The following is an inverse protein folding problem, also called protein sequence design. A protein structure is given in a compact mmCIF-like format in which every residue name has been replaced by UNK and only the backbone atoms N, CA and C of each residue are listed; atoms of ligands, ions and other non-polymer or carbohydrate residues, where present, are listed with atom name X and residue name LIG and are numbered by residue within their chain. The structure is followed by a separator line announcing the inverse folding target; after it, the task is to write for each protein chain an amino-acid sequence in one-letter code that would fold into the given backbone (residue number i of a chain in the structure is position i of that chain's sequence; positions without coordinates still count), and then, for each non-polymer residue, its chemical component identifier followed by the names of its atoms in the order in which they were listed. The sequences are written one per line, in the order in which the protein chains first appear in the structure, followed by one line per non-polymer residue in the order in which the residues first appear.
data_IF_646322554570
#
_entry.id   IF_646322554570
#
_cell.length_a   1.000
_cell.length_b   1.000
_cell.length_c   1.000
_cell.angle_alpha   90.00
_cell.angle_beta   90.00
_cell.angle_gamma   90.00
#
_symmetry.space_group_name_H-M   'P 1'
#
loop_
_entity.id
_entity.type
_entity.pdbx_description
1 polymer ?
#
# COMPACT_ATOMS: atom_id res chain seq x y z
N UNK A 1 -42.74 -9.66 -36.91
CA UNK A 1 -42.72 -8.95 -35.55
C UNK A 1 -41.39 -9.46 -35.37
N UNK A 2 -40.69 -8.43 -34.88
CA UNK A 2 -38.84 -8.64 -34.35
C UNK A 2 -39.45 -8.23 -33.30
N UNK A 3 -38.33 -9.45 -32.19
CA UNK A 3 -38.02 -9.06 -30.49
C UNK A 3 -37.72 -8.28 -30.65
N UNK A 4 -37.48 -7.29 -29.26
CA UNK A 4 -36.86 -5.85 -29.22
C UNK A 4 -35.83 -6.87 -28.03
N UNK A 5 -34.90 -6.58 -28.97
CA UNK A 5 -33.49 -7.36 -28.08
C UNK A 5 -33.31 -6.19 -26.80
N UNK A 6 -33.46 -6.75 -25.42
CA UNK A 6 -33.17 -6.00 -24.14
C UNK A 6 -31.62 -5.52 -24.20
N UNK A 7 -31.42 -4.73 -24.43
CA UNK A 7 -30.13 -3.71 -24.16
C UNK A 7 -29.76 -4.14 -22.67
N UNK A 8 -29.00 -4.74 -22.37
CA UNK A 8 -28.18 -5.37 -21.39
C UNK A 8 -27.15 -4.15 -20.58
N UNK A 9 -27.89 -3.89 -19.78
CA UNK A 9 -27.48 -2.16 -18.92
C UNK A 9 -26.55 -2.57 -18.36
N UNK A 10 -25.79 -2.30 -18.56
CA UNK A 10 -24.24 -1.74 -18.35
C UNK A 10 -24.25 -1.29 -16.41
N UNK A 11 -24.09 -2.18 -15.75
CA UNK A 11 -23.61 -1.99 -14.58
C UNK A 11 -22.75 -0.87 -14.11
N UNK A 12 -23.08 0.32 -14.18
CA UNK A 12 -22.47 1.46 -13.36
C UNK A 12 -21.11 2.00 -13.17
N UNK A 13 -20.75 2.80 -14.40
CA UNK A 13 -19.28 2.68 -14.73
C UNK A 13 -18.65 3.49 -13.69
N UNK A 14 -17.68 2.98 -12.71
CA UNK A 14 -16.83 3.33 -11.64
C UNK A 14 -16.40 4.68 -12.37
N UNK A 15 -16.10 5.72 -11.67
CA UNK A 15 -15.62 6.97 -11.74
C UNK A 15 -14.05 6.62 -11.84
N UNK A 16 -13.72 7.11 -12.89
CA UNK A 16 -11.79 6.70 -13.22
C UNK A 16 -11.55 8.10 -12.93
N UNK A 17 -10.89 8.56 -11.44
CA UNK A 17 -10.46 9.57 -11.35
C UNK A 17 -9.36 9.58 -12.08
N UNK A 18 -9.13 9.82 -13.25
CA UNK A 18 -7.74 10.78 -13.82
C UNK A 18 -7.62 11.76 -14.00
N UNK A 19 -6.61 12.29 -12.75
CA UNK A 19 -6.34 13.52 -12.46
C UNK A 19 -6.88 14.41 -12.36
N UNK A 20 -8.20 14.53 -12.91
CA UNK A 20 -8.93 16.53 -12.51
C UNK A 20 -10.55 16.00 -12.14
N UNK A 21 -10.59 16.54 -11.15
CA UNK A 21 -11.62 17.50 -10.67
C UNK A 21 -13.33 16.58 -10.37
N UNK A 22 -13.88 15.68 -10.52
CA UNK A 22 -15.08 15.46 -11.03
C UNK A 22 -15.12 14.09 -9.34
N UNK A 23 -15.94 15.30 -8.28
CA UNK A 23 -16.40 14.35 -7.17
C UNK A 23 -17.44 13.54 -7.47
N UNK A 24 -17.14 12.38 -7.06
CA UNK A 24 -17.72 11.13 -7.36
C UNK A 24 -19.39 11.72 -6.62
N UNK A 25 -20.87 11.15 -7.21
CA UNK A 25 -21.85 11.20 -7.29
C UNK A 25 -22.03 10.64 -5.83
N UNK A 26 -22.67 11.39 -4.58
CA UNK A 26 -22.78 10.22 -2.96
C UNK A 26 -23.26 9.30 -3.04
N UNK A 27 -22.34 8.57 -2.40
CA UNK A 27 -22.83 6.49 -3.10
C UNK A 27 -21.70 5.78 -4.09
N UNK A 28 -21.00 6.54 -4.81
CA UNK A 28 -20.80 6.28 -6.02
C UNK A 28 -18.98 5.24 -5.82
N UNK A 29 -18.92 4.14 -6.54
CA UNK A 29 -17.26 3.62 -6.27
C UNK A 29 -16.42 4.80 -6.31
N UNK A 30 -15.33 4.43 -5.61
CA UNK A 30 -14.41 5.74 -6.01
C UNK A 30 -12.74 5.09 -5.92
N UNK A 31 -12.39 4.80 -7.64
CA UNK A 31 -11.09 4.43 -7.92
C UNK A 31 -9.93 4.75 -7.95
N UNK A 32 -8.65 4.40 -7.68
CA UNK A 32 -7.45 4.77 -7.51
C UNK A 32 -6.52 3.61 -7.73
N UNK A 33 -5.85 4.40 -9.42
CA UNK A 33 -4.95 3.91 -9.92
C UNK A 33 -3.18 4.35 -9.73
N UNK A 34 -2.56 3.51 -10.00
CA UNK A 34 -0.95 4.09 -9.42
C UNK A 34 -0.96 4.56 -10.64
N UNK A 35 0.10 5.71 -10.78
CA UNK A 35 0.77 6.88 -11.59
C UNK A 35 1.90 5.95 -12.64
N UNK A 36 1.56 5.86 -13.95
CA UNK A 36 1.70 5.11 -14.88
C UNK A 36 3.61 5.53 -14.75
N UNK A 37 3.84 6.99 -14.95
CA UNK A 37 5.12 7.25 -14.90
C UNK A 37 6.01 7.44 -13.87
N UNK A 38 5.42 7.14 -12.19
CA UNK A 38 6.48 6.87 -11.63
C UNK A 38 6.35 5.48 -11.42
N UNK A 39 5.87 4.08 -11.29
CA UNK A 39 5.40 3.20 -12.48
C UNK A 39 7.35 2.76 -13.25
N UNK A 40 7.11 3.52 -13.70
CA UNK A 40 7.89 3.12 -15.08
C UNK A 40 9.49 3.67 -14.85
N UNK A 41 9.48 4.97 -13.84
CA UNK A 41 10.80 5.66 -13.66
C UNK A 41 11.29 4.60 -12.46
N UNK A 42 10.48 3.94 -11.43
CA UNK A 42 10.96 2.89 -10.60
C UNK A 42 11.48 1.51 -11.06
N UNK A 43 10.78 1.56 -12.30
CA UNK A 43 11.40 0.17 -13.01
C UNK A 43 12.90 0.18 -13.72
N UNK A 44 12.86 1.46 -14.32
CA UNK A 44 14.16 1.86 -15.03
C UNK A 44 15.43 2.07 -13.70
N UNK A 45 14.88 2.70 -12.42
CA UNK A 45 15.80 2.72 -11.85
C UNK A 45 16.41 1.19 -11.04
N UNK A 46 15.02 0.36 -11.02
CA UNK A 46 15.72 -1.25 -10.60
C UNK A 46 16.31 -1.99 -11.54
N UNK A 47 16.21 -1.68 -13.32
CA UNK A 47 16.91 -2.14 -14.15
C UNK A 47 18.38 -1.74 -14.06
N UNK A 48 18.19 -0.44 -13.46
CA UNK A 48 20.04 0.15 -13.88
C UNK A 48 20.67 -0.61 -12.42
N UNK A 49 19.82 -0.76 -10.86
CA UNK A 49 20.12 -1.94 -9.88
C UNK A 49 20.71 -2.94 -10.60
N UNK A 50 19.63 -3.51 -11.48
CA UNK A 50 20.03 -5.25 -11.70
C UNK A 50 21.53 -4.75 -12.51
N UNK A 51 21.78 -4.07 -13.66
CA UNK A 51 23.16 -4.27 -14.04
C UNK A 51 24.12 -3.68 -13.32
N UNK A 52 24.08 -3.22 -12.26
CA UNK A 52 25.06 -2.17 -11.39
C UNK A 52 25.08 -3.75 -10.65
N UNK A 53 24.49 -4.79 -10.24
CA UNK A 53 24.50 -5.73 -8.97
C UNK A 53 25.13 -7.16 -10.38
N UNK A 54 25.73 -6.75 -11.57
CA UNK A 54 26.73 -7.80 -12.39
C UNK A 54 28.23 -6.99 -12.22
N UNK A 55 28.58 -6.10 -11.38
CA UNK A 55 30.16 -5.81 -10.92
C UNK A 55 30.21 -6.89 -10.59
N UNK A 56 29.52 -6.71 -8.90
CA UNK A 56 29.98 -8.09 -7.97
C UNK A 56 30.53 -9.83 -9.25
N UNK A 57 29.57 -9.90 -9.59
CA UNK A 57 29.83 -11.20 -10.25
C UNK A 57 30.85 -11.08 -11.18
N UNK A 58 32.20 -10.09 -11.20
CA UNK A 58 33.45 -9.93 -12.13
C UNK A 58 34.45 -10.21 -10.84
N UNK A 59 33.98 -10.51 -9.82
CA UNK A 59 34.91 -10.35 -8.39
C UNK A 59 35.11 -12.05 -8.55
N UNK A 60 36.79 -11.92 -7.83
CA UNK A 60 37.42 -13.36 -7.54
C UNK A 60 37.03 -13.87 -6.31
N UNK A 61 36.10 -13.07 -5.59
CA UNK A 61 35.45 -13.92 -4.34
C UNK A 61 33.97 -14.43 -4.96
N UNK A 62 33.74 -16.07 -4.81
CA UNK A 62 32.64 -16.94 -4.74
C UNK A 62 31.43 -16.05 -4.36
N UNK A 63 31.24 -15.41 -3.14
CA UNK A 63 30.41 -15.03 -2.33
C UNK A 63 29.35 -14.10 -3.20
N UNK A 64 30.31 -13.40 -3.37
CA UNK A 64 29.89 -11.88 -4.31
C UNK A 64 29.51 -12.02 -5.46
N UNK A 65 30.18 -13.08 -6.47
CA UNK A 65 29.15 -13.45 -7.88
C UNK A 65 28.00 -14.33 -7.50
N UNK A 66 27.91 -15.14 -6.14
CA UNK A 66 26.60 -15.65 -6.04
C UNK A 66 25.58 -14.83 -5.78
N UNK A 67 25.78 -13.92 -5.12
CA UNK A 67 25.40 -13.06 -3.94
C UNK A 67 24.87 -11.83 -5.48
N UNK A 68 25.43 -11.02 -6.51
CA UNK A 68 25.47 -10.75 -7.75
C UNK A 68 23.74 -11.24 -8.42
N UNK A 69 24.48 -12.94 -8.86
CA UNK A 69 23.21 -13.14 -9.52
C UNK A 69 22.21 -13.34 -8.93
N UNK A 70 22.10 -13.27 -7.44
CA UNK A 70 20.88 -13.68 -6.66
C UNK A 70 20.49 -12.50 -7.18
N UNK A 71 20.98 -11.45 -6.51
CA UNK A 71 20.31 -10.04 -6.76
C UNK A 71 19.66 -9.35 -8.48
N UNK A 72 20.63 -9.90 -9.43
CA UNK A 72 20.39 -9.92 -11.03
C UNK A 72 18.71 -10.57 -11.23
N UNK A 73 18.36 -11.86 -10.09
CA UNK A 73 17.05 -12.19 -11.08
C UNK A 73 16.33 -11.82 -9.92
N UNK A 74 16.46 -11.45 -8.69
CA UNK A 74 15.28 -10.39 -7.82
C UNK A 74 14.96 -8.79 -8.23
N UNK A 75 15.73 -8.55 -8.94
CA UNK A 75 15.78 -7.08 -9.65
C UNK A 75 14.92 -7.40 -10.98
N UNK A 76 15.69 -8.33 -11.37
CA UNK A 76 14.67 -8.26 -12.85
C UNK A 76 13.43 -8.69 -12.73
N UNK A 77 13.26 -9.88 -11.82
CA UNK A 77 11.71 -9.81 -11.63
C UNK A 77 10.92 -8.66 -11.05
N UNK A 78 11.19 -8.32 -10.10
CA UNK A 78 10.80 -6.82 -9.62
C UNK A 78 10.54 -5.68 -11.03
N UNK A 79 11.55 -5.50 -11.60
CA UNK A 79 11.53 -4.79 -12.88
C UNK A 79 10.37 -5.14 -13.69
N UNK A 80 10.35 -6.10 -14.37
CA UNK A 80 9.19 -6.71 -14.26
C UNK A 80 8.04 -6.86 -14.08
N UNK A 81 7.36 -6.78 -12.88
CA UNK A 81 6.24 -6.65 -12.31
C UNK A 81 5.94 -5.13 -12.75
N UNK A 82 6.92 -4.38 -12.11
CA UNK A 82 7.19 -3.14 -12.39
C UNK A 82 6.05 -3.14 -13.31
N UNK A 83 7.02 -2.81 -14.70
CA UNK A 83 6.68 -2.95 -16.30
C UNK A 83 5.54 -3.12 -16.30
N UNK A 84 4.66 -4.79 -16.12
CA UNK A 84 3.41 -5.09 -16.53
C UNK A 84 2.28 -4.62 -15.09
N UNK A 85 2.67 -3.85 -14.35
CA UNK A 85 1.52 -3.34 -13.55
C UNK A 85 1.52 -1.49 -14.30
N UNK A 86 2.71 -0.83 -14.99
CA UNK A 86 2.46 -0.07 -15.79
C UNK A 86 1.63 -0.15 -16.45
N UNK A 87 2.00 -1.20 -17.54
CA UNK A 87 0.99 -1.33 -19.23
C UNK A 87 -0.47 -1.34 -18.93
N UNK A 88 -0.28 -2.55 -18.00
CA UNK A 88 -1.84 -2.63 -17.27
C UNK A 88 -2.02 -2.34 -15.81
N UNK A 89 -2.68 -1.22 -15.66
CA UNK A 89 -2.78 -0.34 -14.32
C UNK A 89 -4.03 -0.93 -13.97
N UNK A 90 -3.91 -2.27 -12.99
CA UNK A 90 -4.81 -2.41 -12.47
C UNK A 90 -5.16 -1.14 -10.97
N UNK A 91 -6.88 -1.13 -10.63
CA UNK A 91 -6.67 -0.61 -9.19
C UNK A 91 -6.07 -0.56 -8.45
N UNK A 92 -5.49 0.24 -7.73
CA UNK A 92 -4.92 0.22 -5.94
C UNK A 92 -5.48 0.48 -5.16
N UNK A 93 -6.51 1.26 -5.22
CA UNK A 93 -7.99 1.17 -4.30
C UNK A 93 -9.19 1.51 -4.18
N UNK A 94 -9.52 0.47 -4.10
CA UNK A 94 -11.54 0.95 -4.80
C UNK A 94 -11.96 1.03 -3.48
N UNK A 95 -12.78 2.35 -3.58
CA UNK A 95 -13.79 2.68 -2.01
C UNK A 95 -15.26 3.09 -2.43
N UNK A 96 -15.60 2.02 -1.79
CA UNK A 96 -17.51 1.42 -2.12
C UNK A 96 -18.01 2.23 -0.95
N UNK A 97 -19.31 1.79 -1.11
CA UNK A 97 -20.50 1.69 0.18
C UNK A 97 -20.14 0.71 1.25
N UNK A 98 -19.50 -0.59 1.16
CA UNK A 98 -19.03 -1.56 2.01
C UNK A 98 -17.99 -1.41 2.72
N UNK A 99 -16.85 -0.55 1.87
CA UNK A 99 -15.74 -0.86 2.26
C UNK A 99 -14.22 -0.33 1.27
N UNK A 100 -12.92 -0.41 1.92
CA UNK A 100 -11.71 -0.17 1.26
C UNK A 100 -11.76 -1.82 0.63
N UNK A 101 -11.27 -1.89 -0.73
CA UNK A 101 -10.42 -2.83 -1.26
C UNK A 101 -8.95 -2.35 -1.59
N UNK A 102 -8.36 -3.01 -0.96
CA UNK A 102 -6.33 -2.88 -0.89
C UNK A 102 -6.22 -3.92 -2.19
N UNK A 103 -5.12 -3.49 -2.96
CA UNK A 103 -4.46 -3.97 -4.39
C UNK A 103 -3.02 -3.90 -4.43
N UNK A 104 -2.98 -2.61 -3.93
CA UNK A 104 -1.71 -1.80 -3.61
C UNK A 104 -0.57 -2.83 -3.54
N UNK A 105 -0.32 -4.00 -2.20
CA UNK A 105 0.39 -4.76 -1.76
C UNK A 105 0.26 -6.18 -2.63
N UNK A 106 1.73 -6.96 -2.46
CA UNK A 106 1.75 -8.03 -3.07
C UNK A 106 0.96 -9.33 -2.78
N UNK A 107 0.46 -9.30 -0.96
CA UNK A 107 -0.61 -9.42 -0.36
C UNK A 107 -1.59 -8.85 -0.32
N UNK A 108 -2.30 -8.78 -1.06
CA UNK A 108 -3.67 -7.55 -1.32
C UNK A 108 -4.37 -8.12 0.43
N UNK A 109 -5.15 -7.13 1.15
CA UNK A 109 -5.44 -7.66 2.61
C UNK A 109 -6.71 -8.34 1.77
N UNK A 110 -7.63 -7.63 0.85
CA UNK A 110 -8.88 -8.14 0.37
C UNK A 110 -9.66 -6.75 0.75
N UNK A 111 -10.59 -7.18 0.59
CA UNK A 111 -12.30 -6.28 0.83
C UNK A 111 -11.83 -5.75 2.87
N UNK A 112 -11.89 -4.50 3.22
CA UNK A 112 -11.97 -4.37 4.38
C UNK A 112 -13.25 -3.76 4.48
N UNK A 113 -14.39 -4.10 5.45
CA UNK A 113 -15.60 -3.44 5.73
C UNK A 113 -15.36 -2.54 6.21
N UNK A 114 -16.39 -1.25 6.34
CA UNK A 114 -16.16 0.13 7.33
C UNK A 114 -16.10 -0.41 8.58
N UNK A 115 -17.20 -1.34 8.83
CA UNK A 115 -17.00 -1.72 10.84
C UNK A 115 -15.86 -2.33 10.79
N UNK A 116 -14.98 -2.70 10.12
CA UNK A 116 -13.85 -3.05 10.74
C UNK A 116 -12.70 -1.76 10.85
N UNK A 117 -12.81 -0.70 10.12
CA UNK A 117 -11.76 0.00 10.62
C UNK A 117 -12.65 1.13 11.19
N UNK A 118 -11.23 1.25 12.55
CA UNK A 118 -11.58 1.93 13.46
C UNK A 118 -11.12 3.43 13.12
N UNK A 119 -9.62 3.74 12.94
CA UNK A 119 -9.08 4.98 12.67
C UNK A 119 -8.15 5.01 11.14
N UNK A 120 -8.44 5.89 10.55
CA UNK A 120 -7.24 6.34 9.55
C UNK A 120 -6.36 7.56 9.68
N UNK A 121 -4.94 6.94 9.76
CA UNK A 121 -3.74 8.03 10.08
C UNK A 121 -2.72 8.07 9.05
N UNK A 122 -2.64 9.27 8.77
CA UNK A 122 -1.70 10.12 7.69
C UNK A 122 -0.19 9.81 8.85
N UNK A 123 0.71 8.94 8.21
CA UNK A 123 2.19 8.49 8.21
C UNK A 123 2.85 9.60 7.20
N UNK A 124 4.04 10.02 7.57
CA UNK A 124 5.02 10.13 6.85
C UNK A 124 6.39 9.43 7.43
N UNK A 125 7.63 8.65 6.12
CA UNK A 125 7.87 7.63 6.66
C UNK A 125 9.20 8.85 5.92
N UNK A 126 10.54 8.80 6.89
CA UNK A 126 11.83 9.23 5.87
C UNK A 126 11.65 10.97 6.09
N UNK A 127 12.73 11.40 5.82
CA UNK A 127 13.08 12.81 5.92
C UNK A 127 13.45 13.64 4.45
N UNK A 128 12.88 14.77 4.14
CA UNK A 128 13.97 15.74 3.58
C UNK A 128 12.72 15.00 1.97
N UNK A 129 13.50 15.14 0.50
CA UNK A 129 13.26 14.64 -0.86
C UNK A 129 12.75 13.25 -0.86
N UNK A 130 13.20 12.02 -0.08
CA UNK A 130 12.78 10.89 0.49
C UNK A 130 11.36 10.96 1.33
N UNK A 131 10.57 11.52 2.11
CA UNK A 131 9.97 11.16 2.78
C UNK A 131 8.84 10.50 1.73
N UNK A 132 8.32 9.18 2.65
CA UNK A 132 7.14 8.89 1.51
C UNK A 132 5.88 9.38 2.78
N UNK A 133 4.81 9.30 1.51
CA UNK A 133 3.02 9.57 2.66
C UNK A 133 2.67 8.16 2.30
N UNK A 134 2.42 7.57 3.61
CA UNK A 134 1.51 6.35 3.93
C UNK A 134 0.43 6.87 4.63
N UNK A 135 -0.72 6.27 4.15
CA UNK A 135 -2.02 5.80 4.76
C UNK A 135 -2.24 4.38 5.56
N UNK A 136 -2.03 4.70 6.53
CA UNK A 136 -2.54 4.00 8.19
C UNK A 136 -4.14 3.59 8.24
N UNK A 137 -4.45 1.96 7.76
CA UNK A 137 -5.65 1.93 7.99
C UNK A 137 -5.73 1.10 9.45
N UNK A 138 -6.67 1.17 10.72
CA UNK A 138 -6.13 0.91 11.62
C UNK A 138 -7.18 -0.18 12.17
N UNK A 139 -7.32 -1.59 12.06
CA UNK A 139 -8.58 -2.21 12.15
C UNK A 139 -9.25 -2.52 13.46
N UNK A 140 -10.57 -2.48 13.76
CA UNK A 140 -11.43 -2.45 14.89
C UNK A 140 -10.77 -3.87 15.92
N UNK A 141 -9.85 -4.21 16.07
CA UNK A 141 -9.10 -5.23 16.85
C UNK A 141 -8.51 -6.54 15.97
N UNK A 142 -7.80 -7.28 16.53
CA UNK A 142 -7.20 -8.20 16.30
C UNK A 142 -8.05 -9.72 15.53
N UNK A 143 -9.36 -10.01 15.92
CA UNK A 143 -10.17 -10.41 15.50
C UNK A 143 -10.20 -10.94 13.71
N UNK A 144 -10.53 -9.30 13.55
CA UNK A 144 -10.65 -8.69 11.82
C UNK A 144 -9.81 -9.22 11.25
N UNK A 145 -8.59 -9.35 11.51
CA UNK A 145 -6.97 -9.45 10.77
C UNK A 145 -7.05 -11.19 10.61
N UNK A 146 -7.46 -11.69 12.02
CA UNK A 146 -7.24 -13.33 11.67
C UNK A 146 -8.33 -13.96 11.02
N UNK A 147 -9.49 -13.51 10.81
CA UNK A 147 -10.57 -14.11 9.98
C UNK A 147 -10.50 -14.22 8.72
N UNK A 148 -9.03 -13.50 8.07
CA UNK A 148 -8.82 -13.36 6.82
C UNK A 148 -7.95 -14.64 6.50
N UNK A 149 -8.22 -15.69 5.44
CA UNK A 149 -7.63 -16.56 5.20
C UNK A 149 -6.19 -15.89 4.54
N UNK A 150 -4.76 -16.95 5.19
CA UNK A 150 -3.48 -16.55 5.22
C UNK A 150 -2.83 -17.59 4.24
N UNK A 151 -2.86 -17.42 3.37
CA UNK A 151 -1.95 -18.06 2.32
C UNK A 151 -0.59 -17.63 3.02
N UNK A 152 0.54 -18.53 2.28
CA UNK A 152 2.06 -18.57 2.63
C UNK A 152 2.62 -16.99 2.41
N UNK A 153 2.07 -16.46 0.86
CA UNK A 153 3.00 -15.57 0.56
C UNK A 153 2.60 -14.26 2.13
N UNK A 154 1.37 -14.54 2.22
CA UNK A 154 0.57 -12.76 3.01
C UNK A 154 1.44 -13.70 4.63
N UNK A 155 1.50 -15.05 5.20
CA UNK A 155 2.47 -14.91 6.24
C UNK A 155 3.79 -14.35 6.25
N UNK A 156 4.01 -14.77 5.04
CA UNK A 156 5.80 -14.23 5.25
C UNK A 156 5.72 -12.85 5.28
N UNK A 157 5.00 -12.14 4.63
CA UNK A 157 5.19 -10.24 4.13
C UNK A 157 4.53 -9.75 5.54
N UNK A 158 3.79 -10.46 6.25
CA UNK A 158 2.71 -10.03 7.79
C UNK A 158 4.34 -10.18 8.88
N UNK A 159 4.71 -11.38 8.93
CA UNK A 159 6.14 -11.78 9.46
C UNK A 159 7.31 -10.38 9.56
N UNK A 160 7.69 -9.83 7.69
CA UNK A 160 8.02 -9.12 7.72
C UNK A 160 7.60 -7.93 7.78
N UNK A 161 6.56 -7.22 7.68
CA UNK A 161 5.74 -6.20 8.38
C UNK A 161 5.73 -6.06 9.59
N UNK A 162 5.79 -7.36 10.62
CA UNK A 162 6.11 -7.03 12.00
C UNK A 162 6.91 -7.07 12.61
N UNK A 163 8.60 -7.31 11.87
CA UNK A 163 9.74 -7.00 11.98
C UNK A 163 10.35 -5.74 11.48
N UNK A 164 9.32 -5.23 11.00
CA UNK A 164 9.62 -3.41 10.41
C UNK A 164 8.69 -3.33 10.94
N UNK A 165 7.89 -3.18 12.12
CA UNK A 165 7.14 -2.20 13.12
C UNK A 165 5.63 -1.59 12.25
N UNK A 166 5.57 -2.05 10.91
CA UNK A 166 4.73 -1.54 9.72
C UNK A 166 3.28 -1.85 10.24
N UNK A 167 2.81 -1.20 9.97
CA UNK A 167 0.91 -1.62 10.15
C UNK A 167 -0.06 -2.76 9.05
N UNK A 168 0.06 -3.53 9.70
CA UNK A 168 -1.19 -4.67 9.08
C UNK A 168 -1.71 -3.96 7.26
N UNK A 169 -1.66 -2.91 7.73
CA UNK A 169 -2.61 -2.07 6.34
C UNK A 169 -2.17 -0.93 5.98
N UNK A 170 -0.98 -0.62 5.29
CA UNK A 170 -0.43 0.56 4.56
C UNK A 170 -0.71 0.66 3.03
N UNK A 171 -1.03 2.19 2.95
CA UNK A 171 -1.44 2.29 1.60
C UNK A 171 0.02 3.60 1.19
N UNK A 172 0.77 2.77 0.74
CA UNK A 172 1.85 3.89 0.30
C UNK A 172 1.29 5.16 -0.83
N UNK A 173 1.51 6.33 -0.30
CA UNK A 173 1.41 7.41 -1.40
C UNK A 173 1.47 7.89 -3.06
N UNK A 174 3.07 6.56 -2.94
CA UNK A 174 3.70 6.56 -3.78
C UNK A 174 2.77 5.69 -5.11
N UNK A 175 1.78 4.71 -4.58
CA UNK A 175 1.06 3.71 -5.74
C UNK A 175 -0.34 4.26 -5.59
N UNK A 176 -0.32 5.70 -5.05
CA UNK A 176 -2.16 6.53 -5.40
C UNK A 176 -1.79 8.00 -6.70
N UNK A 177 -2.34 7.98 -7.92
CA UNK A 177 -1.89 8.79 -8.83
C UNK A 177 -2.57 10.28 -8.23
N UNK A 178 -3.54 10.47 -6.90
CA UNK A 178 -4.27 11.62 -6.66
C UNK A 178 -3.49 11.65 -5.07
N UNK A 179 -3.14 13.11 -4.85
CA UNK A 179 -2.60 13.69 -2.91
C UNK A 179 -3.34 12.81 -2.12
N UNK A 180 -2.69 12.42 -1.21
CA UNK A 180 -3.01 11.72 -0.13
C UNK A 180 -4.15 11.99 0.80
N UNK A 181 -4.34 13.65 0.77
CA UNK A 181 -5.58 14.60 0.78
C UNK A 181 -6.90 13.64 -0.09
N UNK A 182 -7.11 13.77 -1.26
CA UNK A 182 -8.71 13.62 -1.86
C UNK A 182 -8.77 12.01 -1.36
N UNK A 183 -7.85 11.05 -1.02
CA UNK A 183 -8.09 10.03 -0.67
C UNK A 183 -8.66 9.67 0.72
N UNK A 184 -8.38 10.59 1.68
CA UNK A 184 -9.33 11.07 2.77
C UNK A 184 -10.54 11.44 2.85
N UNK A 185 -10.58 12.74 1.53
CA UNK A 185 -11.65 13.45 1.66
C UNK A 185 -12.70 11.93 1.06
N UNK A 186 -12.40 11.21 -0.10
CA UNK A 186 -13.08 10.37 -0.70
C UNK A 186 -13.85 9.30 0.46
N UNK A 187 -12.63 9.14 1.41
CA UNK A 187 -12.89 8.09 2.67
C UNK A 187 -14.16 9.06 3.50
N UNK A 188 -13.89 9.85 3.35
CA UNK A 188 -14.75 10.93 4.44
C UNK A 188 -16.14 11.23 3.94
N UNK A 189 -16.26 11.11 2.63
CA UNK A 189 -17.49 11.66 1.95
C UNK A 189 -18.51 9.82 2.17
N UNK A 190 -17.89 9.15 2.00
CA UNK A 190 -18.45 7.28 2.66
C UNK A 190 -18.76 7.19 3.93
N UNK A 191 -17.42 7.60 4.96
CA UNK A 191 -18.04 7.67 6.24
C UNK A 191 -17.79 8.95 6.95
N UNK A 192 -18.52 9.80 7.23
CA UNK A 192 -18.19 11.33 7.91
C UNK A 192 -17.74 10.79 9.25
N UNK A 193 -17.44 10.15 9.72
CA UNK A 193 -17.58 9.96 11.31
C UNK A 193 -16.07 8.90 11.26
N UNK A 194 -15.59 9.03 10.23
CA UNK A 194 -14.41 8.13 10.43
C UNK A 194 -13.05 9.31 11.08
N UNK A 195 -12.43 8.55 12.42
CA UNK A 195 -11.38 9.61 12.69
C UNK A 195 -10.32 9.09 12.01
N UNK A 196 -9.62 10.06 11.50
CA UNK A 196 -8.38 10.88 10.75
C UNK A 196 -7.52 11.56 11.69
N UNK A 197 -6.62 10.59 11.83
CA UNK A 197 -5.32 11.39 12.75
C UNK A 197 -3.71 11.51 11.86
N UNK A 198 -3.78 12.61 12.15
CA UNK A 198 -2.53 13.43 11.68
C UNK A 198 -1.65 13.00 12.84
N UNK A 199 -0.71 11.77 12.50
CA UNK A 199 0.35 11.65 13.60
C UNK A 199 1.96 11.81 12.80
N UNK A 200 2.07 12.82 13.71
CA UNK A 200 3.64 13.23 13.45
C UNK A 200 4.50 11.75 13.36
N UNK A 201 5.20 11.54 12.47
CA UNK A 201 6.55 10.62 12.14
C UNK A 201 6.68 10.23 13.29
N UNK A 202 6.12 8.64 13.67
CA UNK A 202 7.14 8.06 15.24
C UNK A 202 8.62 8.64 14.80
N UNK A 203 8.97 8.79 16.28
CA UNK A 203 10.59 9.05 15.97
C UNK A 203 11.18 8.24 15.75
N UNK A 204 12.39 8.10 14.68
CA UNK A 204 12.71 6.80 14.53
C UNK A 204 13.26 6.23 15.74
N UNK A 205 13.17 4.44 15.71
CA UNK A 205 13.10 3.75 16.19
C UNK A 205 14.65 3.71 16.01
N UNK A 206 15.61 4.42 16.79
CA UNK A 206 16.95 4.30 17.04
C UNK A 206 17.03 2.83 16.95
N UNK A 207 18.34 2.09 15.83
CA UNK A 207 18.57 1.44 16.14
C UNK A 207 19.64 1.09 17.14
N UNK A 208 18.90 0.81 18.54
CA UNK A 208 19.37 0.82 19.75
C UNK A 208 19.99 -0.52 19.94
N UNK A 209 21.07 -0.92 19.89
CA UNK A 209 21.86 -1.95 19.91
C UNK A 209 22.58 -1.58 21.88
N UNK A 210 21.39 -2.02 22.83
CA UNK A 210 21.83 -1.41 23.54
C UNK A 210 20.38 -2.57 24.93
N UNK A 211 20.78 -2.97 25.52
CA UNK A 211 19.81 -3.66 26.76
C UNK A 211 18.31 -2.76 26.83
N UNK A 212 17.10 -3.24 26.70
CA UNK A 212 16.28 -2.52 26.58
C UNK A 212 15.58 -1.72 28.17
N UNK A 213 15.64 -0.61 28.14
CA UNK A 213 14.89 0.17 29.43
C UNK A 213 14.17 -0.59 30.03
N UNK A 214 14.75 -0.90 31.29
CA UNK A 214 13.87 -1.17 32.71
C UNK A 214 12.67 0.08 32.54
N UNK A 215 11.60 0.03 32.77
CA UNK A 215 10.43 1.06 33.26
C UNK A 215 10.47 2.08 32.81
N UNK A 216 9.21 2.87 31.12
CA UNK A 216 8.90 3.99 31.88
C UNK A 216 7.22 3.70 31.88
N UNK A 217 6.89 4.60 32.59
CA UNK A 217 5.57 4.56 33.74
C UNK A 217 4.51 5.04 32.87
N UNK A 218 3.51 4.46 32.44
CA UNK A 218 1.94 4.65 32.77
C UNK A 218 1.55 5.80 32.13
N UNK A 219 1.42 5.80 30.94
CA UNK A 219 0.15 6.49 29.91
C UNK A 219 -1.42 5.61 29.84
N UNK A 220 -2.40 6.13 30.69
CA UNK A 220 -4.01 5.22 30.90
C UNK A 220 -4.32 4.97 29.86
N UNK A 221 -4.51 6.07 28.65
CA UNK A 221 -5.36 5.93 28.04
C UNK A 221 -4.85 5.53 25.99
N UNK A 222 -3.68 4.56 26.13
CA UNK A 222 -3.27 4.50 24.56
C UNK A 222 -3.27 3.10 24.76
N UNK A 223 -4.17 2.30 23.93
CA UNK A 223 -4.17 0.64 23.67
C UNK A 223 -2.65 0.42 22.82
N UNK A 224 -1.89 -0.40 24.13
CA UNK A 224 -0.64 -1.24 23.86
C UNK A 224 -0.98 -1.92 22.86
N UNK A 225 -0.07 -1.19 21.61
CA UNK A 225 0.48 -2.26 20.58
C UNK A 225 1.95 -1.88 19.81
#
# INVERSE_FOLDING_TARGET
MPTPMRSVADPGYGVSVDGAGSSPAPGGETVFYPPRGRLLLLAAGTGFMALASYLPTLSRFTLLVVGGWIMIVLLMIAALVLVARALRPGPSVVVDSDGIIDRTTLGPCGRIRWEEINVVRKREIGRGMGAERLLEILLTGQAAEQRRPAGWLRRLTERYRAALKQPPISLPGSMISVPMQGVVDALRQHRPQLEVLQGPPPAPSKFRWGPKPEKRRQHPQLPRW
#
